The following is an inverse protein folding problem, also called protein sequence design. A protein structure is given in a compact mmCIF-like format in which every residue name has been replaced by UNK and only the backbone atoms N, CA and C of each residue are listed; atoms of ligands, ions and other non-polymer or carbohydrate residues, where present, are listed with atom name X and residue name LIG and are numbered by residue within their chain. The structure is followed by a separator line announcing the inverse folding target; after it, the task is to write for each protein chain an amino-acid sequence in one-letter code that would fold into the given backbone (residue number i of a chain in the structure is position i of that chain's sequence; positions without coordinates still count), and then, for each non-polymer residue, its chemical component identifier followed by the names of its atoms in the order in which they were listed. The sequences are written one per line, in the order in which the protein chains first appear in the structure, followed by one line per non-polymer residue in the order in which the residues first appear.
data_IF_274087013469
#
_entry.id   IF_274087013469
#
_cell.length_a   1.000
_cell.length_b   1.000
_cell.length_c   1.000
_cell.angle_alpha   90.00
_cell.angle_beta   90.00
_cell.angle_gamma   90.00
#
_symmetry.space_group_name_H-M   'P 1'
#
loop_
_entity.id
_entity.type
_entity.pdbx_description
1 polymer ?
#
# COMPACT_ATOMS: atom_id res chain seq x y z
N UNK A 1 -9.64 -17.89 0.14
CA UNK A 1 -10.22 -18.26 -1.15
C UNK A 1 -8.99 -18.91 -1.35
N UNK A 2 -7.75 -19.54 -1.12
CA UNK A 2 -6.80 -20.09 -1.21
C UNK A 2 -7.32 -21.56 -0.31
N UNK A 3 -8.28 -21.65 0.37
CA UNK A 3 -9.43 -23.16 1.45
C UNK A 3 -9.33 -23.99 0.22
N UNK A 4 -9.78 -23.38 -1.02
CA UNK A 4 -10.51 -24.48 -1.97
C UNK A 4 -9.58 -25.11 -3.24
N UNK A 5 -8.09 -24.89 -2.94
CA UNK A 5 -7.21 -25.45 -3.62
C UNK A 5 -6.90 -27.22 -3.45
N UNK A 6 -7.61 -26.86 -2.09
CA UNK A 6 -7.67 -28.66 -1.57
C UNK A 6 -8.82 -29.44 -2.02
N UNK A 7 -9.65 -28.65 -2.45
CA UNK A 7 -11.06 -29.09 -2.33
C UNK A 7 -11.25 -30.11 -4.15
N UNK A 8 -11.70 -31.36 -3.52
CA UNK A 8 -11.77 -32.47 -4.41
C UNK A 8 -12.70 -31.94 -5.82
N UNK A 9 -13.29 -31.03 -5.84
CA UNK A 9 -13.91 -30.41 -7.00
C UNK A 9 -12.73 -29.92 -7.80
N UNK A 10 -12.06 -29.08 -7.52
CA UNK A 10 -10.83 -28.62 -8.13
C UNK A 10 -9.90 -29.65 -9.14
N UNK A 11 -10.25 -31.35 -8.47
CA UNK A 11 -9.61 -31.90 -9.06
C UNK A 11 -9.18 -32.30 -10.41
N UNK A 12 -7.77 -31.93 -11.33
CA UNK A 12 -7.55 -32.04 -12.36
C UNK A 12 -8.26 -31.09 -13.47
N UNK A 13 -8.53 -29.97 -12.65
CA UNK A 13 -8.91 -28.51 -13.23
C UNK A 13 -7.70 -27.67 -13.07
N UNK A 14 -7.42 -26.83 -14.04
CA UNK A 14 -6.80 -25.71 -14.41
C UNK A 14 -6.76 -24.11 -13.23
N UNK A 15 -6.03 -24.27 -12.14
CA UNK A 15 -6.51 -23.42 -11.35
C UNK A 15 -5.28 -22.11 -11.43
N UNK A 16 -5.69 -20.91 -10.91
CA UNK A 16 -5.40 -19.83 -11.07
C UNK A 16 -5.30 -19.31 -9.54
N UNK A 17 -4.35 -18.77 -9.24
CA UNK A 17 -4.49 -17.85 -7.80
C UNK A 17 -3.97 -16.62 -7.67
N UNK A 18 -4.56 -15.45 -7.74
CA UNK A 18 -4.07 -14.43 -7.80
C UNK A 18 -3.25 -14.06 -6.47
N UNK A 19 -1.90 -13.71 -6.71
CA UNK A 19 -1.38 -12.95 -4.92
C UNK A 19 -1.54 -11.73 -4.67
N UNK A 20 -1.43 -10.84 -3.90
CA UNK A 20 -1.51 -9.74 -3.66
C UNK A 20 -0.24 -9.08 -2.89
N UNK A 21 0.17 -10.02 -2.37
CA UNK A 21 1.92 -9.96 -1.24
C UNK A 21 2.04 -11.21 -1.00
N UNK A 22 3.26 -10.94 -1.11
CA UNK A 22 3.49 -12.24 0.40
C UNK A 22 3.33 -12.14 1.73
N UNK A 23 2.07 -12.87 1.65
CA UNK A 23 1.59 -12.83 3.08
C UNK A 23 2.18 -12.40 4.86
N UNK A 24 3.10 -13.68 4.83
CA UNK A 24 3.84 -13.83 6.16
C UNK A 24 5.31 -12.14 6.02
N UNK A 25 5.43 -12.09 5.10
CA UNK A 25 6.27 -11.39 4.67
C UNK A 25 5.61 -9.77 5.16
N UNK A 26 4.32 -9.39 4.38
CA UNK A 26 3.91 -8.50 5.17
C UNK A 26 3.07 -8.11 6.38
N UNK A 27 2.75 -8.62 6.90
CA UNK A 27 2.42 -9.48 8.36
C UNK A 27 3.27 -9.27 9.60
N UNK A 28 5.13 -9.63 8.70
CA UNK A 28 6.47 -9.24 9.56
C UNK A 28 6.32 -7.83 9.54
N UNK A 29 6.32 -6.56 8.57
CA UNK A 29 6.14 -5.50 8.05
C UNK A 29 5.14 -4.93 9.38
N UNK A 30 4.15 -5.35 9.50
CA UNK A 30 3.01 -4.46 10.09
C UNK A 30 3.54 -4.43 11.72
N UNK A 31 3.94 -6.27 11.76
CA UNK A 31 4.79 -6.19 13.12
C UNK A 31 5.77 -5.42 13.93
N UNK A 32 6.55 -4.90 12.80
CA UNK A 32 7.89 -4.09 12.88
C UNK A 32 7.05 -3.11 12.92
N UNK A 33 6.14 -1.93 12.20
CA UNK A 33 5.45 -1.00 12.67
C UNK A 33 4.80 -0.89 14.03
N UNK A 34 3.93 -1.69 14.16
CA UNK A 34 3.26 -1.12 15.35
C UNK A 34 3.49 -1.54 16.69
N UNK A 35 3.70 -0.77 17.48
CA UNK A 35 3.88 0.30 18.66
C UNK A 35 2.98 -0.65 20.04
N UNK A 36 1.57 -0.96 19.85
CA UNK A 36 0.90 -1.59 20.43
C UNK A 36 1.66 -2.90 20.98
N UNK A 37 2.31 -3.32 22.26
CA UNK A 37 2.57 -4.85 22.31
C UNK A 37 1.68 -5.91 21.88
N UNK A 38 -0.08 -6.53 22.29
CA UNK A 38 -0.85 -6.74 21.95
C UNK A 38 -0.99 -6.96 20.53
N UNK A 39 -1.26 -6.19 19.58
CA UNK A 39 -1.17 -6.26 18.00
C UNK A 39 -0.05 -6.62 17.71
N UNK A 40 1.31 -5.81 17.91
CA UNK A 40 2.26 -6.30 17.65
C UNK A 40 2.77 -8.28 17.41
N UNK A 41 2.58 -8.08 19.01
CA UNK A 41 2.61 -10.03 18.63
C UNK A 41 1.11 -10.54 18.19
N UNK A 42 0.09 -10.81 17.88
CA UNK A 42 -0.76 -10.69 17.16
C UNK A 42 -0.10 -10.93 16.03
N UNK A 43 0.17 -9.74 15.26
CA UNK A 43 0.93 -9.85 13.78
C UNK A 43 2.16 -10.87 13.79
N UNK A 44 3.25 -11.19 14.17
CA UNK A 44 3.78 -12.05 14.34
C UNK A 44 3.22 -13.34 14.62
N UNK A 45 2.35 -13.67 15.06
CA UNK A 45 1.73 -14.83 15.79
C UNK A 45 1.25 -15.51 14.16
N UNK A 46 0.54 -14.22 13.54
CA UNK A 46 -0.81 -14.24 11.93
C UNK A 46 0.64 -14.55 10.96
N UNK A 47 1.76 -13.76 11.05
CA UNK A 47 2.98 -13.98 9.88
C UNK A 47 3.44 -15.56 10.06
N UNK A 48 3.60 -16.53 11.35
CA UNK A 48 3.95 -17.70 11.68
C UNK A 48 2.99 -18.46 10.73
N UNK A 49 1.72 -18.30 10.61
CA UNK A 49 1.03 -19.03 10.65
C UNK A 49 0.49 -18.72 9.06
N UNK A 50 0.43 -18.03 8.18
CA UNK A 50 0.72 -17.60 7.28
C UNK A 50 2.08 -18.22 6.45
N UNK A 51 3.10 -18.11 6.81
CA UNK A 51 4.36 -18.67 6.10
C UNK A 51 3.95 -20.24 6.19
N UNK A 52 3.53 -21.21 7.26
CA UNK A 52 3.04 -22.87 7.20
C UNK A 52 2.29 -23.01 6.31
N UNK A 53 1.28 -21.78 5.99
CA UNK A 53 0.14 -21.99 5.41
C UNK A 53 0.45 -21.99 3.98
N UNK A 54 1.22 -21.34 3.32
CA UNK A 54 1.87 -21.26 2.15
C UNK A 54 1.87 -21.85 0.78
N UNK A 55 2.52 -23.31 1.74
CA UNK A 55 1.93 -24.14 1.44
C UNK A 55 1.62 -24.55 0.12
N UNK A 56 0.11 -24.41 0.51
CA UNK A 56 -1.08 -24.68 0.22
C UNK A 56 -1.02 -24.27 -1.06
N UNK A 57 -0.28 -23.06 -1.56
CA UNK A 57 0.01 -22.74 -3.23
C UNK A 57 0.33 -23.65 -4.10
N UNK A 58 1.29 -24.35 -3.54
CA UNK A 58 1.78 -25.66 -4.49
C UNK A 58 0.93 -26.74 -5.07
N UNK A 59 -0.47 -26.60 -4.76
CA UNK A 59 -1.61 -26.97 -5.64
C UNK A 59 -1.99 -26.27 -6.47
N UNK A 60 -1.55 -25.18 -6.84
CA UNK A 60 -2.10 -23.85 -7.80
C UNK A 60 -1.46 -24.44 -8.92
N UNK A 61 -1.93 -24.42 -10.22
CA UNK A 61 -1.43 -24.07 -11.62
C UNK A 61 -0.72 -23.37 -11.96
N UNK A 62 -1.38 -22.10 -11.29
CA UNK A 62 -0.42 -20.91 -11.54
C UNK A 62 -0.34 -19.61 -10.59
N UNK A 63 0.56 -19.20 -10.00
CA UNK A 63 0.75 -18.10 -8.77
C UNK A 63 0.49 -17.21 -10.65
N UNK A 64 -0.56 -16.13 -10.22
CA UNK A 64 -0.97 -14.78 -10.67
C UNK A 64 -0.27 -14.00 -9.77
N UNK A 65 0.78 -13.09 -10.04
CA UNK A 65 1.96 -12.19 -8.90
C UNK A 65 1.66 -10.86 -9.43
N UNK A 66 0.75 -9.70 -8.52
CA UNK A 66 0.84 -8.62 -9.00
C UNK A 66 2.60 -7.48 -8.94
N UNK A 67 3.42 -7.67 -8.00
CA UNK A 67 4.45 -6.96 -8.59
C UNK A 67 5.75 -7.90 -8.84
N UNK A 68 6.98 -7.35 -9.81
CA UNK A 68 7.81 -8.01 -9.86
C UNK A 68 8.63 -9.46 -8.88
N UNK A 69 8.75 -8.50 -7.56
CA UNK A 69 9.66 -9.42 -6.21
C UNK A 69 8.89 -10.47 -6.21
N UNK A 70 7.73 -10.24 -6.02
CA UNK A 70 6.72 -11.45 -5.55
C UNK A 70 6.72 -12.48 -6.24
N UNK A 71 6.90 -12.05 -7.72
CA UNK A 71 6.81 -12.66 -8.98
C UNK A 71 7.89 -14.05 -8.81
N UNK A 72 9.55 -12.98 -8.75
CA UNK A 72 9.78 -13.66 -8.18
C UNK A 72 10.12 -14.98 -6.74
N UNK A 73 9.83 -14.16 -5.60
CA UNK A 73 9.70 -15.28 -4.45
C UNK A 73 9.00 -16.56 -4.78
N UNK A 74 7.22 -16.78 -5.51
CA UNK A 74 7.59 -17.52 -5.79
C UNK A 74 7.59 -18.41 -6.87
N UNK A 75 7.89 -18.00 -7.77
CA UNK A 75 9.00 -18.78 -8.90
C UNK A 75 10.09 -19.35 -8.10
N UNK A 76 10.82 -19.28 -7.47
CA UNK A 76 11.89 -19.71 -6.70
C UNK A 76 11.04 -21.24 -5.53
N UNK A 77 10.26 -20.65 -5.14
CA UNK A 77 9.84 -21.45 -4.11
C UNK A 77 8.63 -22.52 -4.70
N UNK A 78 7.83 -22.09 -5.98
CA UNK A 78 7.13 -23.23 -6.62
C UNK A 78 7.48 -23.22 -7.90
N UNK A 79 8.04 -22.55 -8.81
CA UNK A 79 8.23 -22.50 -9.99
C UNK A 79 6.91 -22.38 -10.78
N UNK A 80 5.76 -21.60 -10.53
CA UNK A 80 4.91 -21.57 -11.26
C UNK A 80 3.93 -20.37 -11.27
N UNK A 81 5.10 -19.07 -11.22
CA UNK A 81 4.41 -17.89 -10.56
C UNK A 81 4.47 -17.34 -12.41
N UNK A 82 3.57 -16.37 -12.32
CA UNK A 82 3.88 -15.50 -13.75
C UNK A 82 3.41 -14.05 -13.30
N UNK A 83 4.11 -13.09 -13.71
CA UNK A 83 3.93 -11.38 -13.12
C UNK A 83 2.49 -11.14 -13.83
N UNK A 84 1.68 -10.32 -13.62
CA UNK A 84 0.36 -9.84 -13.91
C UNK A 84 0.42 -8.74 -12.85
N UNK A 85 0.28 -7.70 -13.79
CA UNK A 85 0.54 -6.39 -13.15
C UNK A 85 -0.72 -6.19 -12.17
N UNK A 86 -1.57 -5.70 -12.04
CA UNK A 86 -2.28 -4.73 -10.85
C UNK A 86 -3.43 -4.15 -12.24
N UNK A 87 -4.30 -4.63 -11.85
CA UNK A 87 -5.47 -3.95 -12.68
C UNK A 87 -5.99 -2.06 -12.03
N UNK A 88 -5.81 -1.16 -12.85
CA UNK A 88 -6.37 0.12 -12.64
C UNK A 88 -7.53 0.59 -13.47
N UNK A 89 -8.27 1.30 -12.66
CA UNK A 89 -9.89 1.51 -13.68
C UNK A 89 -9.35 3.08 -14.53
N UNK A 90 -8.61 3.57 -13.98
CA UNK A 90 -8.06 4.11 -15.47
C UNK A 90 -7.66 3.76 -16.87
N UNK A 91 -8.53 4.61 -18.05
CA UNK A 91 -8.35 3.82 -19.19
C UNK A 91 -7.14 4.98 -20.04
N UNK A 92 -6.69 5.59 -19.58
CA UNK A 92 -5.73 6.29 -19.46
C UNK A 92 -4.96 7.27 -18.79
N UNK A 93 -3.65 7.55 -18.99
CA UNK A 93 -3.10 8.83 -18.09
C UNK A 93 -3.58 9.96 -18.44
N UNK A 94 -4.14 10.70 -17.39
CA UNK A 94 -4.73 12.55 -17.86
C UNK A 94 -3.97 13.19 -16.66
N UNK A 95 -2.56 12.90 -16.30
CA UNK A 95 -1.66 13.88 -16.00
C UNK A 95 -1.76 15.50 -16.42
N UNK A 96 -1.93 16.28 -15.69
CA UNK A 96 -2.10 17.25 -16.40
C UNK A 96 -0.73 18.29 -16.39
N UNK A 97 -0.67 18.91 -16.94
CA UNK A 97 0.67 20.07 -17.48
C UNK A 97 0.21 21.25 -16.59
N UNK A 98 1.59 21.84 -16.09
CA UNK A 98 1.87 23.21 -15.29
C UNK A 98 2.47 22.74 -13.99
N UNK A 99 1.95 23.81 -13.18
CA UNK A 99 2.68 24.30 -11.86
C UNK A 99 0.99 23.61 -11.30
N UNK A 100 1.29 22.66 -10.09
CA UNK A 100 0.70 22.76 -8.85
C UNK A 100 0.43 23.24 -7.66
N UNK A 101 -0.54 23.40 -7.09
CA UNK A 101 -0.70 23.81 -5.46
C UNK A 101 0.35 23.76 -4.37
N UNK A 102 0.41 22.52 -4.17
CA UNK A 102 0.69 21.45 -3.14
C UNK A 102 1.64 20.49 -3.25
N UNK A 103 2.32 20.51 -2.40
CA UNK A 103 2.96 18.76 -1.69
C UNK A 103 1.84 18.15 -1.27
N UNK A 104 1.36 16.36 -1.93
CA UNK A 104 0.40 16.17 -1.61
C UNK A 104 1.19 14.89 -0.55
N UNK A 105 0.48 14.01 0.87
CA UNK A 105 1.46 13.04 1.29
C UNK A 105 -0.46 12.52 1.36
N UNK A 106 -0.79 11.06 0.93
CA UNK A 106 -2.09 10.43 1.00
C UNK A 106 -2.07 9.35 1.09
N UNK A 107 -3.01 8.49 1.96
CA UNK A 107 -3.11 7.30 1.74
C UNK A 107 -4.36 6.61 3.27
N UNK A 108 -4.27 5.57 3.75
CA UNK A 108 -5.31 5.11 4.71
C UNK A 108 -4.51 5.44 5.51
N UNK A 109 -4.71 6.43 6.65
CA UNK A 109 -4.05 6.94 7.68
C UNK A 109 -4.49 5.84 9.13
N UNK A 110 -5.43 5.10 9.05
CA UNK A 110 -6.01 4.37 9.77
C UNK A 110 -5.56 3.08 9.97
N UNK A 111 -4.29 3.09 9.13
CA UNK A 111 -3.56 1.77 9.09
C UNK A 111 -1.63 2.04 9.62
N UNK A 112 -1.14 1.46 10.64
CA UNK A 112 -0.05 1.57 11.30
C UNK A 112 1.10 1.61 10.44
N UNK A 113 1.45 1.41 9.49
CA UNK A 113 2.33 1.57 8.46
C UNK A 113 2.07 2.90 7.73
N UNK A 114 0.93 3.34 7.28
CA UNK A 114 0.41 4.71 6.50
C UNK A 114 0.89 5.72 7.67
N UNK A 115 0.11 5.46 8.77
CA UNK A 115 0.12 6.62 9.73
C UNK A 115 2.18 6.96 10.18
N UNK A 116 2.86 5.76 10.16
CA UNK A 116 4.17 5.73 10.51
C UNK A 116 4.85 6.62 9.71
N UNK A 117 4.41 6.19 7.92
CA UNK A 117 5.28 7.01 6.82
C UNK A 117 4.77 8.30 6.85
N UNK A 118 3.18 8.87 6.88
CA UNK A 118 3.22 10.14 7.14
C UNK A 118 3.77 11.02 8.33
N UNK A 119 3.96 10.34 9.83
CA UNK A 119 4.71 11.23 10.68
C UNK A 119 6.51 11.41 10.57
N UNK A 120 6.64 10.30 9.49
CA UNK A 120 8.02 10.56 9.13
C UNK A 120 8.16 11.53 7.87
N UNK A 121 7.69 11.59 6.84
CA UNK A 121 7.11 12.82 6.14
C UNK A 121 7.00 14.22 7.33
N UNK A 122 6.38 14.33 7.40
CA UNK A 122 5.84 15.27 8.58
C UNK A 122 6.97 16.04 9.17
N UNK A 123 8.11 15.24 9.81
CA UNK A 123 8.87 15.21 10.66
C UNK A 123 10.39 15.39 10.58
N UNK A 124 10.25 15.25 9.41
CA UNK A 124 11.60 14.42 8.79
C UNK A 124 12.19 15.18 7.18
N UNK A 125 10.83 15.47 6.65
CA UNK A 125 10.74 16.50 5.48
C UNK A 125 10.05 17.72 5.29
N UNK A 126 8.59 17.46 5.86
CA UNK A 126 7.50 18.72 5.78
C UNK A 126 8.27 19.42 6.88
N UNK A 127 8.62 19.47 7.80
CA UNK A 127 9.02 20.13 8.59
C UNK A 127 10.24 20.87 8.58
N UNK A 128 10.83 20.68 7.39
CA UNK A 128 12.30 21.56 7.08
C UNK A 128 12.18 22.38 5.95
N UNK A 129 11.09 22.75 5.28
CA UNK A 129 10.90 23.41 4.46
C UNK A 129 9.42 24.62 4.57
N UNK A 130 9.20 25.09 3.72
CA UNK A 130 7.90 26.13 3.44
C UNK A 130 6.83 26.25 2.27
N UNK A 131 7.06 24.37 1.98
CA UNK A 131 5.86 24.70 0.65
C UNK A 131 4.87 24.43 1.15
N UNK A 132 3.71 24.71 0.77
CA UNK A 132 2.28 24.55 0.83
C UNK A 132 1.83 22.68 1.01
N UNK A 133 1.99 21.89 1.81
CA UNK A 133 1.71 20.48 2.14
C UNK A 133 -0.03 19.97 2.72
N UNK A 134 -0.48 19.11 1.67
CA UNK A 134 -1.91 18.68 2.11
C UNK A 134 -1.56 17.12 2.79
N UNK A 135 -1.74 16.70 3.48
CA UNK A 135 -2.35 15.42 4.12
C UNK A 135 -3.42 15.03 4.30
N UNK A 136 -3.69 14.05 3.33
CA UNK A 136 -5.18 13.71 3.32
C UNK A 136 -4.92 12.24 3.26
N UNK A 137 -6.14 11.50 4.16
CA UNK A 137 -6.61 10.01 4.16
C UNK A 137 -7.28 9.79 5.50
N UNK A 138 -7.90 8.99 5.57
CA UNK A 138 -8.82 7.98 6.17
C UNK A 138 -8.32 7.66 7.82
N UNK A 139 -8.79 8.62 8.69
CA UNK A 139 -8.85 8.75 10.42
C UNK A 139 -7.14 8.63 10.78
N UNK A 140 -7.00 10.43 10.64
CA UNK A 140 -5.51 10.58 11.35
C UNK A 140 -5.36 10.69 12.29
N UNK A 141 -4.79 9.94 13.08
CA UNK A 141 -4.04 9.94 14.29
C UNK A 141 -4.30 11.26 14.66
N UNK A 142 -4.27 11.43 16.21
CA UNK A 142 -3.78 12.02 17.31
C UNK A 142 -2.55 12.88 16.99
N UNK A 143 -1.68 11.65 17.30
CA UNK A 143 -0.03 12.17 16.90
C UNK A 143 0.17 13.23 15.96
N UNK A 144 -0.37 12.95 14.58
CA UNK A 144 -0.75 13.38 12.99
C UNK A 144 -0.78 14.74 13.63
N UNK A 145 -1.82 15.08 14.04
CA UNK A 145 -2.29 16.34 14.53
C UNK A 145 -1.88 17.50 15.20
N UNK A 146 -0.77 16.26 16.09
CA UNK A 146 0.19 17.27 17.16
C UNK A 146 1.56 17.60 16.15
N UNK A 147 1.84 16.86 15.35
CA UNK A 147 3.56 16.68 14.70
C UNK A 147 2.89 18.02 13.66
N UNK A 148 1.43 18.27 13.34
CA UNK A 148 1.66 19.63 12.25
C UNK A 148 0.82 20.65 12.97
N UNK A 149 0.41 20.40 14.29
CA UNK A 149 -0.02 22.05 14.58
C UNK A 149 0.56 23.22 14.65
N UNK A 150 2.01 22.64 14.79
CA UNK A 150 3.29 24.27 14.83
C UNK A 150 3.53 24.51 12.99
N UNK A 151 3.27 23.57 12.14
CA UNK A 151 3.35 23.84 10.76
C UNK A 151 2.18 24.43 9.97
N UNK A 152 2.58 25.84 9.78
CA UNK A 152 1.59 26.86 9.17
C UNK A 152 1.15 26.40 7.92
N UNK A 153 1.95 25.48 7.01
CA UNK A 153 1.58 25.21 5.28
C UNK A 153 1.59 24.19 5.42
N UNK A 154 1.29 22.79 6.48
CA UNK A 154 0.73 21.98 6.16
C UNK A 154 -0.96 21.70 6.56
N UNK A 155 -1.99 21.55 6.22
CA UNK A 155 -2.95 21.08 6.10
C UNK A 155 -3.37 19.89 6.19
N UNK A 156 -4.02 19.16 7.20
CA UNK A 156 -4.95 17.80 7.04
C UNK A 156 -6.71 18.28 6.57
N UNK A 157 -6.37 16.87 5.81
CA UNK A 157 -7.95 16.87 5.01
C UNK A 157 -8.10 15.06 5.54
N UNK A 158 -8.97 15.48 6.48
CA UNK A 158 -9.49 13.83 7.01
C UNK A 158 -10.60 13.29 7.01
N UNK A 159 -10.90 11.92 6.01
CA UNK A 159 -11.58 11.51 5.47
C UNK A 159 -12.18 11.54 4.20
N UNK A 160 -11.12 12.30 2.87
CA UNK A 160 -11.56 12.74 2.03
C UNK A 160 -12.46 11.43 0.80
N UNK A 161 -13.51 12.22 0.34
CA UNK A 161 -14.25 11.56 -0.48
C UNK A 161 -13.45 11.04 -1.33
N UNK A 162 -14.07 9.90 -2.62
CA UNK A 162 -13.16 9.39 -3.64
C UNK A 162 -13.12 11.24 -4.82
N UNK A 163 -13.93 11.22 -4.94
CA UNK A 163 -14.01 12.69 -5.65
C UNK A 163 -12.90 13.78 -5.29
N UNK A 164 -13.27 14.19 -3.76
CA UNK A 164 -12.58 14.98 -3.18
C UNK A 164 -10.76 14.50 -3.15
N UNK A 165 -10.54 12.96 -2.90
CA UNK A 165 -9.28 12.38 -2.92
C UNK A 165 -8.50 12.47 -4.77
N UNK A 166 -9.26 12.70 -5.38
CA UNK A 166 -9.21 12.34 -6.46
C UNK A 166 -8.33 14.29 -7.33
N UNK A 167 -9.21 15.32 -6.93
CA UNK A 167 -9.42 16.84 -7.13
C UNK A 167 -8.00 16.85 -6.22
N UNK A 168 -7.65 16.35 -5.02
CA UNK A 168 -6.16 16.69 -4.48
C UNK A 168 -4.99 15.94 -5.07
N UNK A 169 -5.13 14.95 -6.14
CA UNK A 169 -4.18 14.30 -6.32
C UNK A 169 -4.08 14.99 -7.75
N UNK A 170 -4.80 15.46 -8.33
CA UNK A 170 -4.83 16.54 -9.93
C UNK A 170 -4.18 17.45 -9.21
N UNK A 171 -4.59 18.86 -8.10
CA UNK A 171 -4.21 19.68 -8.02
C UNK A 171 -2.75 19.66 -7.54
N UNK A 172 -2.17 18.26 -7.10
CA UNK A 172 -1.18 18.22 -6.37
C UNK A 172 0.06 18.76 -7.18
N UNK A 173 1.18 19.54 -6.96
CA UNK A 173 2.18 19.81 -7.63
C UNK A 173 3.39 18.30 -7.32
N UNK A 174 3.17 17.67 -6.30
CA UNK A 174 4.16 16.65 -5.85
C UNK A 174 3.33 15.58 -5.43
N UNK A 175 2.99 14.03 -5.36
CA UNK A 175 2.40 13.36 -4.49
C UNK A 175 3.82 12.40 -3.95
N UNK A 176 4.04 12.79 -2.83
CA UNK A 176 5.26 12.31 -1.58
C UNK A 176 4.74 10.92 -1.53
N UNK A 177 5.09 9.83 -1.99
CA UNK A 177 5.11 8.17 -1.15
C UNK A 177 5.45 7.61 -0.40
N UNK A 178 5.69 7.40 0.72
CA UNK A 178 6.52 6.52 1.65
C UNK A 178 6.30 5.08 1.70
N UNK A 179 6.82 4.19 0.83
CA UNK A 179 6.41 2.89 1.32
C UNK A 179 7.31 1.83 2.04
N UNK A 180 7.36 1.41 2.91
CA UNK A 180 8.53 0.53 3.90
C UNK A 180 7.67 -0.46 3.82
N UNK A 181 6.93 -1.15 3.03
CA UNK A 181 6.41 -2.66 2.61
C UNK A 181 7.86 -3.26 1.58
N UNK A 182 8.35 -4.25 1.51
CA UNK A 182 8.98 -4.99 0.22
C UNK A 182 8.23 -5.90 -0.65
N UNK A 183 6.47 -6.02 -0.35
CA UNK A 183 6.08 -7.02 -1.16
C UNK A 183 4.59 -6.16 -1.87
N UNK A 184 4.15 -6.53 -2.43
CA UNK A 184 3.20 -6.35 -3.63
C UNK A 184 2.91 -4.89 -4.14
N UNK A 185 2.11 -4.38 -4.62
CA UNK A 185 2.29 -2.87 -5.80
C UNK A 185 1.17 -2.00 -4.71
N UNK A 186 1.80 -1.01 -4.75
CA UNK A 186 1.26 -0.11 -4.16
C UNK A 186 0.33 0.96 -4.93
N UNK A 187 -0.81 0.73 -4.83
CA UNK A 187 -2.08 1.19 -6.05
C UNK A 187 -1.93 2.64 -5.91
N UNK A 188 -1.76 3.60 -4.61
CA UNK A 188 -2.14 4.95 -4.48
C UNK A 188 -0.90 5.49 -5.53
N UNK A 189 0.34 4.60 -5.92
CA UNK A 189 1.27 5.27 -6.81
C UNK A 189 0.74 5.18 -8.07
N UNK A 190 -0.14 4.09 -8.91
CA UNK A 190 -0.51 4.32 -9.92
C UNK A 190 -1.32 5.44 -10.01
N UNK A 191 -2.35 5.45 -9.13
CA UNK A 191 -3.30 6.74 -9.09
C UNK A 191 -2.53 8.11 -9.51
N UNK A 192 -1.42 7.97 -8.49
CA UNK A 192 -0.75 9.49 -8.80
C UNK A 192 0.01 9.52 -10.27
N UNK A 193 0.72 8.34 -10.62
CA UNK A 193 1.08 8.51 -11.58
C UNK A 193 -0.01 8.57 -13.07
N UNK A 194 -1.10 8.04 -12.63
CA UNK A 194 -2.23 8.64 -13.76
C UNK A 194 -3.07 9.30 -13.65
N UNK A 195 -3.19 10.40 -12.97
CA UNK A 195 -4.03 11.34 -12.48
C UNK A 195 -2.89 12.83 -11.73
N UNK A 196 -2.38 12.57 -11.42
CA UNK A 196 -1.09 13.69 -10.66
C UNK A 196 -0.71 14.44 -11.35
N UNK A 197 0.20 15.38 -11.67
CA UNK A 197 1.69 16.21 -11.82
C UNK A 197 2.94 15.39 -11.57
N UNK A 198 3.84 15.27 -12.02
CA UNK A 198 5.13 14.88 -12.12
C UNK A 198 6.26 15.48 -11.69
#
# INVERSE_FOLDING_TARGET
TTHYLADPALAGRITLVRTHNVEHVYYRSLASAESNPFRKHYYKSEAKKLERYESVLAGASYLLSISPGDTEYFSLKFGNAVFVGPFHSADKCVASEGIGDYVLIHGDLSTAENNVAALYLIKEVAAKWKYKTVIAGKRPSAELYEAVASLKHVKVVHNPSINQMNELITNAQVCLLNASQPTGMKLKLINSLCNGRH
#
